data_IF_063071996288
#
_entry.id   IF_063071996288
#
_cell.length_a   1.000
_cell.length_b   1.000
_cell.length_c   1.000
_cell.angle_alpha   90.00
_cell.angle_beta   90.00
_cell.angle_gamma   90.00
#
_symmetry.space_group_name_H-M   'P 1'
#
loop_
_entity.id
_entity.type
_entity.pdbx_description
1 polymer ?
#
# COMPACT_ATOMS: atom_id res chain seq x y z
N UNK A 1 -14.55 20.13 12.47
CA UNK A 1 -14.49 18.74 13.80
C UNK A 1 -12.77 18.50 13.58
N UNK A 2 -12.11 18.34 14.51
CA UNK A 2 -9.96 17.86 14.07
C UNK A 2 -10.63 16.27 14.80
N UNK A 3 -10.01 15.60 14.10
CA UNK A 3 -10.24 13.99 14.37
C UNK A 3 -9.30 13.87 15.15
N UNK A 4 -8.38 13.30 15.68
CA UNK A 4 -7.72 12.52 16.43
C UNK A 4 -6.41 11.63 16.35
N UNK A 5 -7.44 11.18 14.88
CA UNK A 5 -6.96 9.56 13.92
C UNK A 5 -7.02 10.47 12.18
N UNK A 6 -6.28 9.46 11.82
CA UNK A 6 -6.46 9.70 10.05
C UNK A 6 -7.32 9.00 9.16
N UNK A 7 -8.33 9.29 8.08
CA UNK A 7 -8.61 8.56 7.70
C UNK A 7 -8.55 8.71 5.98
N UNK A 8 -8.60 7.14 6.09
CA UNK A 8 -7.78 6.57 4.34
C UNK A 8 -8.97 6.04 3.76
N UNK A 9 -9.41 6.50 2.69
CA UNK A 9 -10.20 5.81 2.10
C UNK A 9 -9.83 4.76 1.06
N UNK A 10 -10.69 3.62 0.88
CA UNK A 10 -10.18 2.28 0.62
C UNK A 10 -11.18 2.40 -0.58
N UNK A 11 -10.55 2.05 -1.96
CA UNK A 11 -11.45 1.51 -3.31
C UNK A 11 -10.15 1.86 -4.45
N UNK A 12 -11.02 1.44 -5.25
CA UNK A 12 -9.99 1.25 -6.70
C UNK A 12 -11.06 1.78 -7.70
N UNK A 13 -12.27 2.55 -7.72
CA UNK A 13 -13.60 3.07 -8.38
C UNK A 13 -12.70 4.95 -8.80
N UNK A 14 -12.37 5.07 -9.70
CA UNK A 14 -11.47 6.30 -10.03
C UNK A 14 -12.31 7.76 -9.34
N UNK A 15 -14.16 7.37 -10.29
CA UNK A 15 -14.78 8.54 -9.70
C UNK A 15 -15.08 8.47 -8.26
N UNK A 16 -14.82 7.79 -7.37
CA UNK A 16 -15.56 7.73 -6.15
C UNK A 16 -13.47 8.00 -5.40
N UNK A 17 -12.78 7.78 -5.66
CA UNK A 17 -11.39 8.21 -5.04
C UNK A 17 -11.14 9.67 -5.19
N UNK A 18 -11.28 10.34 -6.58
CA UNK A 18 -11.89 12.14 -6.96
C UNK A 18 -12.77 12.76 -6.00
N UNK A 19 -13.52 11.90 -5.83
CA UNK A 19 -14.51 12.63 -4.99
C UNK A 19 -14.03 12.94 -3.43
N UNK A 20 -13.43 11.17 -3.15
CA UNK A 20 -12.97 11.64 -1.43
C UNK A 20 -11.89 12.26 -1.35
N UNK A 21 -11.00 12.52 -2.72
CA UNK A 21 -9.78 13.41 -2.44
C UNK A 21 -10.14 14.89 -2.28
N UNK A 22 -11.21 15.40 -2.57
CA UNK A 22 -11.96 16.59 -2.55
C UNK A 22 -12.25 16.59 -1.04
N UNK A 23 -12.62 15.44 -0.14
CA UNK A 23 -13.24 15.78 1.06
C UNK A 23 -11.52 15.62 2.02
N UNK A 24 -11.74 16.95 2.79
CA UNK A 24 -10.69 17.32 3.43
C UNK A 24 -10.50 16.69 4.76
N UNK A 25 -11.12 15.63 5.22
CA UNK A 25 -10.76 14.73 6.47
C UNK A 25 -9.95 13.34 5.91
N UNK A 26 -10.00 13.20 4.63
CA UNK A 26 -9.83 12.05 4.09
C UNK A 26 -7.94 12.50 4.03
N UNK A 27 -7.13 11.05 4.61
CA UNK A 27 -5.99 11.91 4.80
C UNK A 27 -4.90 11.01 3.84
N UNK A 28 -5.27 10.13 2.84
CA UNK A 28 -4.68 9.45 1.92
C UNK A 28 -5.74 8.30 1.71
N UNK A 29 -5.43 7.57 0.68
CA UNK A 29 -6.04 6.38 -0.45
C UNK A 29 -5.23 4.77 0.19
N UNK A 30 -6.03 3.46 0.12
CA UNK A 30 -5.85 2.40 0.48
C UNK A 30 -6.44 1.42 -1.15
N UNK A 31 -5.97 0.59 -1.65
CA UNK A 31 -6.45 -0.33 -2.86
C UNK A 31 -5.54 -1.26 -2.43
N UNK A 32 -6.51 -2.41 -3.00
CA UNK A 32 -5.73 -3.78 -3.14
C UNK A 32 -6.21 -4.40 -4.73
N UNK A 33 -5.36 -5.74 -5.14
CA UNK A 33 -5.55 -6.22 -6.02
C UNK A 33 -7.42 -6.99 -6.54
N UNK A 34 -8.04 -7.23 -4.93
CA UNK A 34 -9.26 -7.60 -4.78
C UNK A 34 -10.20 -6.52 -4.98
N UNK A 35 -10.04 -5.02 -4.80
CA UNK A 35 -10.63 -4.18 -4.95
C UNK A 35 -10.72 -3.72 -6.30
N UNK A 36 -9.86 -3.55 -6.69
CA UNK A 36 -9.25 -3.45 -8.33
C UNK A 36 -9.87 -4.02 -9.43
N UNK A 37 -9.70 -5.80 -8.87
CA UNK A 37 -10.49 -6.40 -9.61
C UNK A 37 -12.62 -6.44 -9.82
N UNK A 38 -13.03 -6.07 -8.55
CA UNK A 38 -14.17 -5.48 -7.95
C UNK A 38 -14.19 -4.43 -8.96
N UNK A 39 -13.49 -3.35 -9.10
CA UNK A 39 -14.09 -2.14 -10.11
C UNK A 39 -13.78 -2.40 -11.29
N UNK A 40 -13.45 -3.85 -11.92
CA UNK A 40 -13.44 -4.10 -13.64
C UNK A 40 -11.87 -3.44 -14.13
N UNK A 41 -10.79 -3.18 -12.98
CA UNK A 41 -9.44 -2.64 -13.27
C UNK A 41 -8.90 -3.72 -13.96
N UNK A 42 -8.69 -3.75 -15.56
CA UNK A 42 -7.78 -4.96 -16.38
C UNK A 42 -6.40 -4.83 -16.10
N UNK A 43 -6.05 -3.19 -16.08
CA UNK A 43 -4.47 -3.09 -15.71
C UNK A 43 -4.01 -2.13 -14.97
N UNK A 44 -3.47 -3.47 -13.48
CA UNK A 44 -3.06 -2.46 -12.44
C UNK A 44 -2.22 -1.12 -12.75
N UNK A 45 -1.30 -1.41 -13.41
CA UNK A 45 -0.20 0.02 -13.84
C UNK A 45 -0.72 0.55 -14.46
N UNK A 46 -1.28 0.76 -15.61
CA UNK A 46 -2.14 1.76 -15.98
C UNK A 46 -3.41 2.71 -15.03
N UNK A 47 -3.85 1.76 -14.08
CA UNK A 47 -4.87 2.08 -13.46
C UNK A 47 -4.14 3.85 -12.28
N UNK A 48 -2.86 2.92 -11.83
CA UNK A 48 -2.49 3.12 -11.00
C UNK A 48 -1.23 4.63 -11.31
N UNK A 49 -1.07 4.58 -12.24
CA UNK A 49 -0.61 5.30 -13.10
C UNK A 49 -1.19 6.84 -13.69
N UNK A 50 -2.98 6.21 -13.95
CA UNK A 50 -3.78 7.44 -14.42
C UNK A 50 -4.13 8.34 -12.61
N UNK A 51 -4.35 7.16 -11.65
CA UNK A 51 -4.75 7.91 -10.43
C UNK A 51 -3.85 8.68 -9.59
N UNK A 52 -2.55 8.28 -10.18
CA UNK A 52 -1.45 8.77 -9.33
C UNK A 52 -0.92 10.54 -10.42
N UNK A 53 -1.77 10.63 -11.29
CA UNK A 53 -1.57 12.03 -12.22
C UNK A 53 -2.61 13.10 -11.35
N UNK A 54 -3.47 12.55 -10.63
CA UNK A 54 -4.56 13.58 -10.07
C UNK A 54 -4.30 13.12 -8.27
N UNK A 55 -3.97 12.44 -7.93
CA UNK A 55 -3.73 12.26 -6.39
C UNK A 55 -2.28 12.32 -6.09
N UNK A 56 -2.05 13.69 -6.27
CA UNK A 56 -0.03 14.05 -6.06
C UNK A 56 0.50 14.07 -4.63
N UNK A 57 -0.78 15.12 -3.63
CA UNK A 57 -0.27 15.32 -2.41
C UNK A 57 -0.69 14.41 -0.95
N UNK A 58 -1.27 13.67 -1.25
CA UNK A 58 -1.92 12.36 -0.53
C UNK A 58 -1.46 11.21 -0.43
N UNK A 59 -0.48 10.51 0.57
CA UNK A 59 -0.60 9.11 0.17
C UNK A 59 -1.28 8.14 -0.75
N UNK A 60 -1.12 7.08 -1.06
CA UNK A 60 -1.92 6.31 -1.77
C UNK A 60 -0.89 5.15 -1.64
N UNK A 61 -1.93 3.99 -1.58
CA UNK A 61 -1.36 2.59 -0.69
C UNK A 61 -1.74 1.41 -2.36
N UNK A 62 -0.80 0.77 -2.71
CA UNK A 62 -0.93 -0.26 -4.13
C UNK A 62 -0.24 -1.41 -3.35
N UNK A 63 -0.70 -2.52 -3.43
CA UNK A 63 -0.31 -3.50 -2.71
C UNK A 63 0.39 -4.71 -3.95
N UNK A 64 1.38 -5.82 -3.70
CA UNK A 64 2.03 -6.56 -4.20
C UNK A 64 1.21 -7.43 -4.59
N UNK A 65 1.21 -8.58 -5.53
CA UNK A 65 -0.17 -9.35 -5.69
C UNK A 65 0.68 -10.59 -6.13
N UNK A 66 2.25 -10.56 -6.16
CA UNK A 66 2.55 -11.91 -5.81
C UNK A 66 2.93 -12.93 -4.10
N UNK A 67 3.03 -14.22 -4.09
CA UNK A 67 2.54 -15.00 -2.79
C UNK A 67 4.47 -15.12 -2.78
N UNK A 68 4.89 -15.05 -3.34
CA UNK A 68 6.42 -15.29 -3.61
C UNK A 68 7.24 -14.25 -3.04
N UNK A 69 8.50 -14.41 -2.02
CA UNK A 69 9.07 -12.95 -1.46
C UNK A 69 9.99 -12.12 -2.47
N UNK A 70 10.58 -13.21 -3.19
CA UNK A 70 11.29 -12.37 -4.53
C UNK A 70 10.85 -11.46 -5.31
N UNK A 71 9.58 -12.22 -5.72
CA UNK A 71 8.67 -11.36 -6.68
C UNK A 71 7.85 -10.28 -6.49
N UNK A 72 7.52 -10.59 -4.44
CA UNK A 72 7.16 -9.33 -3.97
C UNK A 72 8.34 -8.27 -3.96
N UNK A 73 9.39 -8.40 -3.70
CA UNK A 73 10.90 -7.45 -3.85
C UNK A 73 10.48 -7.08 -4.79
N UNK A 74 10.55 -7.33 -6.12
CA UNK A 74 10.53 -6.88 -7.44
C UNK A 74 9.27 -5.65 -7.61
N UNK A 75 8.25 -6.41 -6.83
CA UNK A 75 7.23 -5.78 -7.29
C UNK A 75 6.86 -4.40 -6.74
N UNK A 76 7.31 -4.30 -5.16
CA UNK A 76 7.54 -3.28 -4.30
C UNK A 76 8.45 -2.59 -4.96
N UNK A 77 9.61 -2.87 -5.11
CA UNK A 77 10.59 -1.78 -5.68
C UNK A 77 10.02 -1.05 -7.25
N UNK A 78 9.55 -1.97 -8.19
CA UNK A 78 8.75 -0.84 -9.28
C UNK A 78 7.60 -0.47 -8.85
N UNK A 79 6.22 -0.78 -7.66
CA UNK A 79 5.25 0.00 -7.48
C UNK A 79 5.57 1.08 -6.51
N UNK A 80 6.83 1.36 -6.00
CA UNK A 80 7.34 2.81 -4.96
C UNK A 80 8.48 3.46 -6.11
N UNK A 81 8.67 3.02 -7.06
CA UNK A 81 9.24 4.33 -8.55
C UNK A 81 8.03 5.03 -8.80
N UNK A 82 6.69 4.78 -9.26
CA UNK A 82 5.73 5.11 -9.36
C UNK A 82 5.61 6.77 -9.22
N UNK A 83 5.59 7.36 -7.89
CA UNK A 83 5.16 8.08 -7.30
C UNK A 83 5.84 8.47 -6.41
N UNK A 84 6.58 9.75 -5.53
CA UNK A 84 6.57 9.88 -4.28
C UNK A 84 5.69 9.90 -3.08
N UNK A 85 4.44 9.68 -3.73
CA UNK A 85 3.50 9.44 -2.56
C UNK A 85 3.27 7.92 -2.30
N UNK A 86 3.36 7.39 -2.71
CA UNK A 86 2.84 5.81 -3.12
C UNK A 86 3.68 5.61 -1.67
N UNK A 87 2.69 4.51 -0.77
CA UNK A 87 3.43 3.23 0.24
C UNK A 87 2.76 2.20 -0.42
N UNK A 88 3.62 0.67 -0.61
CA UNK A 88 3.85 -0.18 -0.79
C UNK A 88 2.92 -0.68 0.16
N UNK A 89 1.52 -1.97 -0.13
CA UNK A 89 1.54 -2.77 1.06
C UNK A 89 2.10 -4.06 0.53
N UNK A 90 2.43 -4.28 1.58
CA UNK A 90 2.92 -5.78 1.83
C UNK A 90 2.67 -6.56 3.06
N UNK A 91 1.91 -7.88 2.66
CA UNK A 91 0.84 -8.64 3.81
C UNK A 91 2.12 -9.02 4.59
N UNK A 92 2.09 -9.22 6.02
CA UNK A 92 2.53 -9.62 7.18
C UNK A 92 3.04 -11.26 6.91
N UNK A 93 2.22 -11.61 6.54
CA UNK A 93 3.28 -13.56 5.48
C UNK A 93 2.28 -13.63 4.51
N UNK A 94 2.56 -14.57 3.92
CA UNK A 94 2.30 -15.43 2.39
C UNK A 94 1.29 -16.38 2.67
N UNK A 95 0.82 -17.18 1.88
CA UNK A 95 -0.28 -17.52 1.88
C UNK A 95 0.21 -19.35 2.50
N UNK A 96 1.49 -19.40 2.58
CA UNK A 96 1.93 -20.39 3.62
C UNK A 96 1.98 -20.31 4.95
N UNK A 97 1.55 -18.98 5.42
CA UNK A 97 1.95 -18.13 6.90
C UNK A 97 3.73 -17.91 7.25
N UNK A 98 4.16 -17.68 6.22
CA UNK A 98 5.57 -17.30 6.14
C UNK A 98 6.03 -16.12 6.51
N UNK A 99 6.42 -15.81 7.16
CA UNK A 99 6.58 -13.92 7.79
C UNK A 99 7.53 -13.02 6.62
N UNK A 100 6.79 -11.82 6.88
CA UNK A 100 7.34 -11.23 5.41
C UNK A 100 8.47 -10.52 6.13
N UNK A 101 8.59 -10.05 7.50
CA UNK A 101 9.78 -8.98 8.39
C UNK A 101 11.09 -9.23 7.50
N UNK A 102 11.85 -10.06 7.02
CA UNK A 102 12.88 -9.79 6.65
C UNK A 102 12.48 -9.37 4.99
N UNK A 103 11.38 -9.36 4.41
CA UNK A 103 11.36 -8.40 3.01
C UNK A 103 11.00 -7.03 3.62
N UNK A 104 10.41 -6.83 4.46
CA UNK A 104 10.21 -5.48 5.24
C UNK A 104 11.10 -4.70 5.21
N UNK A 105 12.08 -5.39 6.26
CA UNK A 105 13.51 -4.84 6.29
C UNK A 105 14.44 -4.83 5.43
N UNK A 106 14.23 -5.44 4.14
CA UNK A 106 15.45 -5.11 3.08
C UNK A 106 14.62 -4.07 2.13
N UNK A 107 13.13 -3.94 2.35
CA UNK A 107 12.93 -2.54 1.43
C UNK A 107 12.60 -1.63 2.23
N UNK A 108 12.71 -1.45 3.79
CA UNK A 108 12.77 0.31 4.36
C UNK A 108 14.23 0.51 4.08
N UNK A 109 15.60 -0.42 4.23
CA UNK A 109 16.56 -0.44 4.01
C UNK A 109 16.79 0.18 2.51
N UNK A 110 16.02 0.03 1.11
CA UNK A 110 16.42 0.53 -0.04
C UNK A 110 15.20 1.53 -0.07
N UNK A 111 14.84 2.47 1.01
CA UNK A 111 13.64 3.61 1.28
C UNK A 111 13.08 3.19 0.33
N UNK A 112 11.99 1.95 0.60
CA UNK A 112 11.03 2.11 -0.28
C UNK A 112 9.39 2.12 1.19
N UNK A 113 8.73 3.28 0.93
CA UNK A 113 7.68 3.06 2.04
C UNK A 113 7.04 2.23 2.09
N UNK A 114 6.51 1.85 3.12
CA UNK A 114 6.07 0.36 3.02
C UNK A 114 4.53 0.74 4.33
N UNK A 115 3.55 0.03 3.44
CA UNK A 115 2.50 0.08 4.32
C UNK A 115 1.97 -1.89 4.51
N UNK A 116 2.28 -2.37 5.45
CA UNK A 116 2.52 -3.54 6.34
C UNK A 116 0.87 -3.84 6.32
N UNK A 117 -0.23 -4.70 5.89
CA UNK A 117 -1.02 -5.53 5.72
C UNK A 117 -1.21 -6.54 6.38
N UNK A 118 -2.50 -6.23 7.16
CA UNK A 118 -3.23 -7.78 7.43
C UNK A 118 -2.15 -8.57 9.01
N UNK A 119 -1.79 -7.90 9.77
CA UNK A 119 -1.09 -7.54 11.23
C UNK A 119 -2.42 -8.39 12.25
N UNK A 120 -2.62 -9.31 12.81
CA UNK A 120 -3.64 -9.61 13.81
C UNK A 120 -3.11 -9.93 15.31
N UNK A 121 -1.74 -9.49 15.50
CA UNK A 121 -1.22 -9.66 16.53
C UNK A 121 -0.35 -8.28 16.88
N UNK A 122 -0.15 -8.48 18.33
CA UNK A 122 1.03 -7.05 19.15
C UNK A 122 2.67 -8.05 18.52
N UNK A 123 2.48 -9.11 18.43
CA UNK A 123 4.23 -9.26 17.71
C UNK A 123 4.19 -9.24 17.06
N UNK A 124 3.03 -9.41 16.33
CA UNK A 124 3.51 -8.98 14.55
C UNK A 124 4.08 -7.54 14.01
N UNK A 125 3.10 -6.60 14.95
CA UNK A 125 3.40 -5.37 15.08
C UNK A 125 4.47 -4.79 15.74
N UNK A 126 5.41 -5.69 16.55
CA UNK A 126 6.54 -5.23 17.30
C UNK A 126 7.53 -5.92 16.42
N UNK A 127 7.65 -6.66 15.65
CA UNK A 127 8.47 -7.49 14.31
C UNK A 127 8.63 -6.11 13.29
N UNK A 128 7.30 -6.04 13.38
CA UNK A 128 7.58 -5.04 11.70
C UNK A 128 7.94 -3.65 12.15
N UNK A 129 7.93 -3.20 13.80
CA UNK A 129 8.25 -1.61 14.00
C UNK A 129 10.15 -2.02 14.16
N UNK A 130 10.36 -3.03 14.58
CA UNK A 130 11.55 -3.66 14.56
C UNK A 130 12.56 -3.48 13.17
N UNK A 131 11.69 -3.72 12.08
CA UNK A 131 12.27 -4.17 11.28
C UNK A 131 12.54 -2.81 10.11
N UNK A 132 11.63 -1.52 10.65
CA UNK A 132 11.15 -0.35 9.74
C UNK A 132 11.99 0.67 10.25
N UNK A 133 12.93 0.15 11.58
CA UNK A 133 13.40 0.83 12.69
C UNK A 133 14.75 0.84 11.91
N UNK A 134 15.78 0.55 10.63
CA UNK A 134 16.63 0.10 10.70
C UNK A 134 17.22 1.13 9.47
#
# INVERSE_FOLDING_TARGET
>A
MKLKVKLFADGADKMGMLEMYSNPLISGFTTNPTLMKAAGVTDYKSFAKDILTHITDKPISFEVFSDDFSEMEEQAMEIGSWADNIYVKIPITNTKSESSVDLIERLSIKNVKINVTAMMTVAQAQSVLNALSK
#
